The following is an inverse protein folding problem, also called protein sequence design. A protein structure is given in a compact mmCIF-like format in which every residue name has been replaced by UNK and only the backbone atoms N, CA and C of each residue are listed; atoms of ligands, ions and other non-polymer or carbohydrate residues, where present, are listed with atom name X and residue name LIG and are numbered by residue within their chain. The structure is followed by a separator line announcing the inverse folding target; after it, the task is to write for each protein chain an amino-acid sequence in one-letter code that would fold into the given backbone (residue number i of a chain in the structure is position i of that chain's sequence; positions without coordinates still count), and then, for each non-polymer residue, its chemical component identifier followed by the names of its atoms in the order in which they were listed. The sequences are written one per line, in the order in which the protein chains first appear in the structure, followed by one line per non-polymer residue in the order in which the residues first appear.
data_IF_952932415710
#
_entry.id   IF_952932415710
#
_cell.length_a   1.000
_cell.length_b   1.000
_cell.length_c   1.000
_cell.angle_alpha   90.00
_cell.angle_beta   90.00
_cell.angle_gamma   90.00
#
_symmetry.space_group_name_H-M   'P 1'
#
loop_
_entity.id
_entity.type
_entity.pdbx_description
1 polymer ?
#
# COMPACT_ATOMS: atom_id res chain seq x y z
N UNK A 1 23.54 51.15 -16.17
CA UNK A 1 22.11 51.73 -15.33
C UNK A 1 21.13 50.33 -15.23
N UNK A 2 21.14 49.23 -15.55
CA UNK A 2 20.86 47.77 -15.75
C UNK A 2 19.28 47.64 -14.81
N UNK A 3 18.40 47.28 -15.57
CA UNK A 3 17.36 46.82 -14.59
C UNK A 3 17.28 45.66 -14.29
N UNK A 4 16.43 45.79 -13.08
CA UNK A 4 16.98 44.52 -12.19
C UNK A 4 15.54 43.16 -13.00
N UNK A 5 15.70 42.11 -13.23
CA UNK A 5 15.33 40.86 -13.96
C UNK A 5 13.98 41.05 -13.04
N UNK A 6 12.50 40.82 -12.84
CA UNK A 6 11.93 40.53 -12.32
C UNK A 6 11.46 38.69 -11.99
N UNK A 7 11.80 38.46 -11.00
CA UNK A 7 11.06 37.36 -10.60
C UNK A 7 10.00 37.04 -11.12
N UNK A 8 9.94 35.93 -11.84
CA UNK A 8 8.82 34.93 -11.79
C UNK A 8 8.20 34.48 -11.11
N UNK A 9 7.01 34.87 -9.88
CA UNK A 9 6.57 34.16 -9.31
C UNK A 9 6.00 32.68 -9.61
N UNK A 10 6.67 31.40 -9.14
CA UNK A 10 5.41 30.60 -9.80
C UNK A 10 4.81 30.45 -8.56
N UNK A 11 3.06 29.87 -9.34
CA UNK A 11 2.00 30.10 -8.71
C UNK A 11 1.83 28.89 -7.99
N UNK A 12 1.72 29.66 -6.53
CA UNK A 12 1.69 28.26 -5.31
C UNK A 12 0.60 27.80 -5.99
N UNK A 13 0.83 26.36 -6.17
CA UNK A 13 -0.66 25.21 -6.05
C UNK A 13 -1.34 24.84 -4.73
N UNK A 14 -2.22 25.73 -3.99
CA UNK A 14 -2.58 25.05 -2.70
C UNK A 14 -3.16 23.86 -3.23
N UNK A 15 -2.23 22.54 -2.80
CA UNK A 15 -2.36 21.73 -2.56
C UNK A 15 -3.03 20.99 -1.34
N UNK A 16 -4.65 20.98 -0.90
CA UNK A 16 -4.77 20.51 0.07
C UNK A 16 -4.49 18.92 -0.06
N UNK A 17 -3.97 18.45 0.68
CA UNK A 17 -3.05 17.21 1.11
C UNK A 17 -4.26 16.78 1.84
N UNK A 18 -4.88 15.28 0.67
CA UNK A 18 -6.23 14.36 1.15
C UNK A 18 -5.32 13.00 1.94
N UNK A 19 -5.76 12.77 2.75
CA UNK A 19 -5.13 11.32 3.33
C UNK A 19 -5.50 10.47 2.97
N UNK A 20 -4.35 9.84 2.52
CA UNK A 20 -4.93 8.55 1.48
C UNK A 20 -5.06 7.27 3.18
N UNK A 21 -5.95 6.83 3.10
CA UNK A 21 -6.16 5.57 3.81
C UNK A 21 -5.19 4.34 3.32
N UNK A 22 -4.99 3.72 4.44
CA UNK A 22 -4.70 1.97 4.33
C UNK A 22 -5.88 0.82 3.91
N UNK A 23 -5.50 0.75 2.73
CA UNK A 23 -6.44 -0.50 2.35
C UNK A 23 -6.09 -2.14 2.60
N UNK A 24 -6.60 -3.10 3.28
CA UNK A 24 -6.24 -4.24 3.11
C UNK A 24 -6.56 -5.05 1.82
N UNK A 25 -7.05 -4.55 0.90
CA UNK A 25 -7.41 -4.92 -0.47
C UNK A 25 -5.64 -4.45 -1.19
N UNK A 26 -5.00 -3.54 -1.11
CA UNK A 26 -3.95 -3.06 -1.53
C UNK A 26 -2.93 -3.93 -0.77
N UNK A 27 -3.14 -4.50 0.46
CA UNK A 27 -1.92 -5.52 1.17
C UNK A 27 -2.13 -6.92 1.04
N UNK A 28 -3.17 -7.46 0.63
CA UNK A 28 -3.49 -8.89 0.79
C UNK A 28 -3.32 -9.26 -1.26
N UNK A 29 -3.69 -8.02 -1.87
CA UNK A 29 -3.41 -8.17 -3.33
C UNK A 29 -2.22 -8.52 -3.54
N UNK A 30 -1.41 -7.67 -3.04
CA UNK A 30 0.01 -7.89 -3.15
C UNK A 30 0.84 -9.03 -2.47
N UNK A 31 0.11 -8.94 -1.70
CA UNK A 31 1.02 -10.49 -0.61
C UNK A 31 0.42 -11.88 -1.01
N UNK A 32 -0.98 -12.06 -2.11
CA UNK A 32 -1.16 -13.07 -2.91
C UNK A 32 -0.27 -12.62 -3.86
N UNK A 33 0.16 -12.22 -4.67
CA UNK A 33 0.99 -11.90 -5.76
C UNK A 33 2.43 -12.45 -5.54
N UNK A 34 3.02 -11.83 -3.98
CA UNK A 34 4.06 -12.13 -3.65
C UNK A 34 4.28 -14.05 -3.22
N UNK A 35 3.23 -14.28 -2.61
CA UNK A 35 3.52 -15.94 -2.45
C UNK A 35 2.84 -16.81 -3.56
N UNK A 36 1.80 -16.62 -4.32
CA UNK A 36 1.79 -17.78 -5.49
C UNK A 36 2.24 -17.41 -7.03
N UNK A 37 2.78 -15.93 -7.37
CA UNK A 37 3.19 -15.67 -8.02
C UNK A 37 4.89 -15.68 -7.55
N UNK A 38 5.99 -14.72 -7.41
CA UNK A 38 6.89 -14.54 -6.92
C UNK A 38 8.01 -15.46 -6.23
N UNK A 39 7.27 -16.50 -5.59
CA UNK A 39 8.16 -17.39 -4.09
C UNK A 39 7.92 -18.82 -5.78
N UNK A 40 6.39 -18.97 -5.88
CA UNK A 40 6.16 -20.32 -6.76
C UNK A 40 7.81 -20.16 -8.38
N UNK A 41 7.60 -18.88 -8.69
CA UNK A 41 8.67 -19.13 -9.99
C UNK A 41 10.12 -19.22 -9.50
N UNK A 42 10.40 -19.36 -8.11
CA UNK A 42 11.84 -20.04 -7.78
C UNK A 42 11.95 -21.24 -8.38
N UNK A 43 13.09 -21.62 -8.75
CA UNK A 43 13.23 -23.10 -9.16
C UNK A 43 14.03 -23.39 -8.17
N UNK A 44 14.96 -23.53 -7.33
CA UNK A 44 15.31 -23.90 -5.88
C UNK A 44 15.44 -23.09 -4.91
N UNK A 45 14.82 -23.48 -4.07
CA UNK A 45 14.98 -22.35 -2.52
C UNK A 45 15.45 -23.67 -1.86
N UNK A 46 16.76 -23.04 -1.44
CA UNK A 46 17.30 -23.66 -0.24
C UNK A 46 19.28 -22.53 0.19
N UNK A 47 19.23 -22.99 1.75
CA UNK A 47 20.70 -22.13 1.74
C UNK A 47 19.62 -20.94 2.17
N UNK A 48 20.39 -19.83 1.68
CA UNK A 48 19.74 -18.42 2.54
C UNK A 48 18.79 -18.02 2.01
N UNK A 49 18.47 -18.47 0.55
CA UNK A 49 16.76 -17.93 0.27
C UNK A 49 15.57 -19.00 1.20
N UNK A 50 16.25 -20.22 1.80
CA UNK A 50 14.90 -20.73 2.59
C UNK A 50 14.75 -20.10 3.48
N UNK A 51 16.03 -20.00 4.05
CA UNK A 51 16.13 -19.02 5.30
C UNK A 51 15.43 -17.94 5.65
N UNK A 52 15.21 -16.93 4.50
CA UNK A 52 14.72 -15.65 4.80
C UNK A 52 13.07 -16.29 4.27
N UNK A 53 12.95 -17.07 3.69
CA UNK A 53 11.61 -17.92 3.48
C UNK A 53 10.94 -17.97 5.03
N UNK A 54 11.92 -18.44 5.77
CA UNK A 54 10.93 -18.88 6.97
C UNK A 54 11.03 -18.18 8.38
N UNK A 55 12.10 -16.89 7.55
CA UNK A 55 11.34 -15.93 8.80
C UNK A 55 10.64 -14.34 8.39
N UNK A 56 10.39 -14.69 7.03
CA UNK A 56 9.59 -13.84 6.44
C UNK A 56 8.46 -14.58 6.62
N UNK A 57 7.67 -15.54 6.66
CA UNK A 57 6.37 -16.76 6.92
C UNK A 57 6.43 -16.61 9.07
N UNK A 58 7.37 -16.55 9.53
CA UNK A 58 7.55 -16.11 10.90
C UNK A 58 7.31 -14.79 11.06
N UNK A 59 7.65 -13.45 10.82
CA UNK A 59 7.48 -12.22 10.91
C UNK A 59 5.60 -12.35 10.52
N UNK A 60 5.49 -12.73 9.52
CA UNK A 60 3.49 -12.39 9.01
C UNK A 60 3.09 -13.53 10.19
N UNK A 61 3.12 -14.76 10.38
CA UNK A 61 2.61 -15.17 11.44
C UNK A 61 1.95 -14.31 12.37
N UNK A 62 3.37 -13.68 12.82
CA UNK A 62 3.08 -12.80 14.40
C UNK A 62 3.01 -11.73 14.35
N UNK A 63 2.94 -11.15 12.87
CA UNK A 63 2.72 -9.40 12.93
C UNK A 63 1.52 -9.27 11.87
N UNK A 64 1.03 -9.99 11.08
CA UNK A 64 -0.13 -9.60 10.09
C UNK A 64 -1.16 -9.53 10.95
N UNK A 65 -1.99 -8.37 10.55
CA UNK A 65 -3.51 -8.51 11.15
C UNK A 65 -4.11 -8.81 9.70
N UNK A 66 -4.71 -9.94 10.50
CA UNK A 66 -5.57 -11.30 9.69
C UNK A 66 -6.34 -11.85 10.30
N UNK A 67 -7.57 -12.72 9.50
CA UNK A 67 -8.72 -13.46 10.17
C UNK A 67 -7.67 -14.30 10.59
N UNK A 68 -8.66 -15.40 11.78
CA UNK A 68 -8.18 -16.51 12.60
C UNK A 68 -7.57 -17.61 11.40
N UNK A 69 -8.79 -17.50 10.47
CA UNK A 69 -8.58 -18.88 9.41
C UNK A 69 -7.16 -18.56 8.45
N UNK A 70 -6.67 -17.29 8.38
CA UNK A 70 -5.55 -17.12 7.26
C UNK A 70 -4.18 -17.09 8.17
N UNK A 71 -4.71 -16.77 9.69
CA UNK A 71 -3.52 -17.32 10.76
C UNK A 71 -2.90 -19.02 10.98
N UNK A 72 -4.46 -19.44 10.74
CA UNK A 72 -3.97 -20.89 10.88
C UNK A 72 -3.25 -21.70 9.44
N UNK A 73 -3.55 -21.27 8.46
CA UNK A 73 -3.10 -21.35 7.40
C UNK A 73 -1.57 -21.24 7.50
N UNK A 74 -1.68 -19.96 7.26
CA UNK A 74 -0.09 -19.38 7.47
C UNK A 74 1.04 -19.83 8.56
N UNK A 75 0.60 -20.72 9.55
CA UNK A 75 1.07 -21.32 10.61
C UNK A 75 1.13 -22.88 10.40
N UNK A 76 -0.06 -23.05 9.57
CA UNK A 76 0.48 -24.32 9.09
C UNK A 76 1.82 -24.39 7.22
N UNK A 77 1.48 -23.56 6.79
CA UNK A 77 2.89 -23.08 5.54
C UNK A 77 4.25 -22.68 6.76
N UNK A 78 4.06 -22.11 7.18
CA UNK A 78 5.28 -21.76 8.19
C UNK A 78 6.10 -23.25 9.10
N UNK A 79 4.88 -24.03 9.25
CA UNK A 79 5.25 -25.40 10.12
C UNK A 79 6.10 -26.00 9.05
N UNK A 80 5.52 -26.54 7.82
CA UNK A 80 5.63 -27.37 6.57
C UNK A 80 7.08 -26.13 5.91
N UNK A 81 7.40 -25.62 5.77
CA UNK A 81 8.08 -24.79 5.54
C UNK A 81 9.49 -24.67 6.64
N UNK A 82 9.48 -24.75 7.70
CA UNK A 82 10.48 -24.94 8.31
C UNK A 82 11.20 -26.52 8.81
N UNK A 83 9.95 -27.70 7.99
CA UNK A 83 10.47 -28.89 8.41
C UNK A 83 11.15 -29.35 7.08
N UNK A 84 11.50 -28.09 5.93
CA UNK A 84 12.15 -28.41 4.91
C UNK A 84 13.10 -28.00 4.69
N UNK A 85 14.50 -28.83 4.21
CA UNK A 85 15.68 -28.37 4.18
C UNK A 85 16.62 -28.12 2.69
N UNK A 86 15.48 -28.32 1.55
CA UNK A 86 15.27 -27.35 0.50
C UNK A 86 13.84 -27.63 -0.12
N UNK A 87 13.73 -26.94 -0.85
CA UNK A 87 12.31 -26.71 -1.57
C UNK A 87 11.98 -26.00 -3.12
N UNK A 88 11.57 -26.19 -3.90
CA UNK A 88 11.12 -25.78 -5.38
C UNK A 88 9.70 -24.90 -4.74
N UNK A 89 9.66 -24.13 -5.83
CA UNK A 89 8.46 -23.16 -6.43
C UNK A 89 7.45 -24.15 -6.61
N UNK A 90 7.70 -25.22 -7.43
CA UNK A 90 6.44 -25.66 -7.75
C UNK A 90 6.24 -26.95 -6.64
N UNK A 91 6.82 -27.28 -5.91
CA UNK A 91 6.33 -28.12 -4.33
C UNK A 91 6.08 -26.90 -3.49
N UNK A 92 5.94 -25.82 -3.54
CA UNK A 92 5.58 -24.18 -3.06
C UNK A 92 4.12 -24.45 -3.37
N UNK A 93 3.60 -24.11 -4.52
CA UNK A 93 2.61 -23.45 -5.42
C UNK A 93 1.79 -24.40 -4.88
N UNK A 94 2.28 -25.91 -4.84
CA UNK A 94 1.29 -27.15 -4.76
C UNK A 94 0.96 -27.69 -3.64
N UNK A 95 1.59 -27.15 -2.36
CA UNK A 95 1.27 -26.90 -0.82
C UNK A 95 0.39 -25.51 -0.59
N UNK A 96 0.63 -25.00 -1.31
CA UNK A 96 -0.50 -23.23 -1.34
C UNK A 96 -1.99 -23.85 -1.95
N UNK A 97 -1.73 -24.73 -3.33
CA UNK A 97 -3.21 -25.41 -3.58
C UNK A 97 -4.13 -26.13 -2.88
N UNK A 98 -2.69 -27.01 -2.01
CA UNK A 98 -3.13 -28.31 -1.43
C UNK A 98 -3.85 -27.89 0.14
N UNK A 99 -3.67 -26.70 0.70
CA UNK A 99 -4.62 -26.24 1.90
C UNK A 99 -5.04 -25.00 1.88
N UNK A 100 -5.29 -24.81 0.06
CA UNK A 100 -6.49 -23.86 0.07
C UNK A 100 -5.70 -22.69 0.46
N UNK A 101 -4.88 -21.90 0.29
CA UNK A 101 -4.17 -20.61 0.61
C UNK A 101 -4.93 -19.84 -0.12
N UNK A 102 -5.05 -18.59 0.52
CA UNK A 102 -6.14 -17.74 0.00
C UNK A 102 -4.88 -17.32 -1.17
N UNK A 103 -5.99 -16.78 -1.86
CA UNK A 103 -5.13 -15.98 -3.22
C UNK A 103 -6.28 -14.90 -3.87
N UNK A 104 -5.58 -13.97 -3.32
CA UNK A 104 -6.71 -13.05 -3.60
C UNK A 104 -6.60 -11.77 -4.61
N UNK A 105 -7.39 -11.78 -5.89
CA UNK A 105 -6.90 -11.08 -6.88
C UNK A 105 -7.53 -10.05 -7.30
N UNK A 106 -8.19 -9.02 -6.10
CA UNK A 106 -8.70 -7.89 -6.17
C UNK A 106 -8.19 -6.74 -6.94
N UNK A 107 -9.13 -5.73 -7.42
CA UNK A 107 -8.29 -4.65 -7.61
C UNK A 107 -7.91 -4.26 -6.83
N UNK A 108 -6.26 -3.21 -7.11
CA UNK A 108 -5.93 -2.20 -6.35
C UNK A 108 -6.55 -0.71 -6.29
N UNK A 109 -6.87 -0.37 -5.01
CA UNK A 109 -7.40 1.00 -4.43
C UNK A 109 -6.48 2.16 -4.14
N UNK A 110 -6.16 2.51 -3.50
CA UNK A 110 -5.21 3.20 -2.91
C UNK A 110 -3.86 2.90 -3.75
N UNK A 111 -3.27 1.76 -4.15
CA UNK A 111 -2.50 1.52 -4.80
C UNK A 111 -2.46 1.61 -6.14
N UNK A 112 -3.96 1.86 -6.86
CA UNK A 112 -4.16 1.73 -8.11
C UNK A 112 -3.49 2.87 -8.72
N UNK A 113 -2.12 2.51 -10.03
CA UNK A 113 -1.54 3.35 -10.89
C UNK A 113 -2.61 4.07 -11.79
N UNK A 114 -2.07 4.95 -12.66
CA UNK A 114 -2.80 5.51 -13.83
C UNK A 114 -2.73 5.14 -14.77
N UNK A 115 -2.18 4.11 -15.10
CA UNK A 115 -1.54 3.10 -16.10
C UNK A 115 -1.71 1.65 -15.06
N UNK A 116 -1.87 0.65 -16.26
CA UNK A 116 -1.30 -0.89 -15.60
C UNK A 116 0.36 -0.98 -15.10
N UNK A 117 0.84 -0.22 -15.76
CA UNK A 117 2.13 -0.47 -15.11
C UNK A 117 2.99 0.20 -13.94
N UNK A 118 1.99 1.10 -13.58
CA UNK A 118 2.28 2.23 -12.87
C UNK A 118 1.81 1.47 -11.36
N UNK A 119 2.56 1.74 -10.15
CA UNK A 119 2.02 1.26 -8.75
C UNK A 119 1.81 0.12 -8.42
N UNK A 120 0.41 -0.33 -8.00
CA UNK A 120 0.16 -1.78 -7.68
C UNK A 120 0.66 -2.87 -6.75
N UNK A 121 0.88 -3.86 -7.60
CA UNK A 121 1.96 -5.23 -6.44
C UNK A 121 3.09 -4.11 -5.30
N UNK A 122 4.07 -3.40 -6.38
CA UNK A 122 5.15 -3.32 -5.32
C UNK A 122 4.74 -1.78 -4.40
N UNK A 123 3.65 -1.10 -4.05
CA UNK A 123 2.85 -0.11 -3.78
C UNK A 123 2.40 -0.74 -2.10
N UNK A 124 1.60 -1.87 -2.86
CA UNK A 124 0.86 -2.40 -1.80
C UNK A 124 2.43 -3.10 -0.64
N UNK A 125 3.00 -3.94 -1.19
CA UNK A 125 3.62 -4.13 -0.56
C UNK A 125 4.54 -3.37 0.52
N UNK A 126 5.03 -2.06 -0.21
CA UNK A 126 5.24 -1.28 1.29
C UNK A 126 4.28 -0.85 2.16
N UNK A 127 2.95 -0.70 1.84
CA UNK A 127 2.31 -0.48 2.69
C UNK A 127 2.19 -1.74 3.68
N UNK A 128 2.06 -3.18 3.24
CA UNK A 128 2.46 -4.33 3.98
C UNK A 128 2.74 -4.49 5.20
N UNK A 129 4.73 -3.85 4.69
CA UNK A 129 5.94 -3.66 5.52
C UNK A 129 5.97 -2.50 6.59
N UNK A 130 5.19 -1.46 6.31
CA UNK A 130 4.63 -0.19 7.17
C UNK A 130 4.08 -0.69 8.37
N UNK A 131 2.81 -1.46 8.00
CA UNK A 131 1.95 -1.69 8.89
C UNK A 131 2.65 -2.72 9.95
N UNK A 132 3.28 -3.85 9.07
CA UNK A 132 4.30 -4.70 10.11
C UNK A 132 5.08 -4.12 11.22
N UNK A 133 5.87 -3.40 10.65
CA UNK A 133 6.39 -2.68 11.73
C UNK A 133 5.87 -1.39 13.04
N UNK A 134 4.31 -1.35 12.31
CA UNK A 134 3.76 -0.69 13.30
C UNK A 134 3.03 -1.68 14.67
N UNK A 135 2.56 -2.83 13.80
CA UNK A 135 2.05 -3.97 14.55
C UNK A 135 3.20 -4.57 15.41
N UNK A 136 4.26 -4.56 15.38
CA UNK A 136 5.14 -4.88 15.99
C UNK A 136 5.53 -4.17 16.86
N UNK A 137 4.93 -2.81 16.71
CA UNK A 137 5.79 -1.80 18.04
C UNK A 137 4.11 -1.48 18.77
N UNK A 138 2.92 -1.81 18.65
CA UNK A 138 1.93 -1.97 19.73
C UNK A 138 1.86 -3.58 20.28
N UNK A 139 2.72 -5.20 19.57
CA UNK A 139 2.72 -6.02 20.17
C UNK A 139 3.91 -6.12 21.57
N UNK A 140 5.04 -4.87 20.94
CA UNK A 140 6.13 -5.04 22.34
C UNK A 140 5.91 -4.52 23.00
N UNK A 141 4.97 -3.68 23.05
CA UNK A 141 3.97 -3.04 24.91
C UNK A 141 4.05 -4.47 25.53
N UNK A 142 3.35 -5.68 24.99
CA UNK A 142 3.15 -6.53 25.95
C UNK A 142 4.36 -7.91 26.39
N UNK A 143 5.38 -6.97 26.26
CA UNK A 143 6.90 -7.39 26.33
C UNK A 143 6.84 -9.36 26.08
N UNK A 144 6.31 -9.33 24.55
CA UNK A 144 6.62 -10.82 23.91
C UNK A 144 8.08 -11.16 23.74
N UNK A 145 9.27 -10.56 23.89
CA UNK A 145 10.04 -11.16 23.47
C UNK A 145 10.59 -11.29 21.75
N UNK A 146 10.18 -10.45 21.04
CA UNK A 146 9.94 -9.90 19.89
C UNK A 146 11.68 -9.16 19.44
N UNK A 147 12.10 -10.04 18.66
CA UNK A 147 13.36 -9.12 18.16
C UNK A 147 13.29 -8.13 17.39
N UNK A 148 13.91 -6.67 17.89
CA UNK A 148 13.86 -5.46 17.40
C UNK A 148 13.66 -4.90 16.44
N UNK A 149 14.35 -5.83 15.09
CA UNK A 149 14.64 -5.62 14.28
C UNK A 149 13.97 -6.50 12.95
N UNK A 150 12.74 -7.64 13.42
CA UNK A 150 12.46 -8.60 13.14
C UNK A 150 11.59 -8.19 11.48
N UNK A 151 11.14 -7.00 11.05
CA UNK A 151 10.29 -6.74 10.01
C UNK A 151 11.67 -6.19 9.19
N UNK A 152 12.48 -5.44 9.46
CA UNK A 152 14.15 -4.88 8.66
C UNK A 152 14.73 -6.22 8.35
N UNK A 153 14.99 -7.16 9.03
CA UNK A 153 15.75 -8.56 8.56
C UNK A 153 15.17 -9.06 7.90
N UNK A 154 13.75 -9.67 7.97
CA UNK A 154 12.77 -10.63 7.28
C UNK A 154 13.16 -9.84 5.84
N UNK A 155 12.75 -8.64 5.63
CA UNK A 155 12.80 -7.55 4.76
C UNK A 155 14.39 -7.89 3.80
N UNK A 156 15.25 -7.35 4.31
CA UNK A 156 16.67 -7.21 3.89
C UNK A 156 17.28 -9.40 3.83
N UNK A 157 16.49 -9.86 4.21
CA UNK A 157 16.85 -11.30 3.26
C UNK A 157 15.81 -11.53 2.62
N UNK A 158 14.98 -11.27 2.92
CA UNK A 158 13.29 -11.93 1.59
C UNK A 158 13.34 -11.36 0.17
N UNK A 159 13.31 -9.75 0.32
CA UNK A 159 12.73 -8.80 -0.89
C UNK A 159 13.98 -9.40 -1.69
N UNK A 160 15.29 -9.27 -1.30
CA UNK A 160 16.66 -9.50 -3.05
C UNK A 160 16.67 -10.86 -3.12
N UNK A 161 15.92 -11.96 -2.52
CA UNK A 161 15.96 -12.98 -3.30
C UNK A 161 14.38 -13.49 -3.99
N UNK A 162 13.18 -12.92 -3.50
CA UNK A 162 12.11 -13.05 -3.84
C UNK A 162 11.44 -12.38 -4.74
N UNK A 163 11.69 -10.85 -4.70
CA UNK A 163 10.96 -9.85 -5.34
C UNK A 163 11.07 -9.90 -6.80
N UNK A 164 10.46 -9.92 -7.48
CA UNK A 164 10.42 -10.23 -8.85
C UNK A 164 11.18 -8.92 -9.57
N UNK A 165 11.25 -7.74 -9.30
CA UNK A 165 11.64 -6.66 -9.99
C UNK A 165 13.16 -6.67 -9.48
N UNK A 166 14.54 -7.76 -10.61
CA UNK A 166 15.52 -8.15 -10.04
C UNK A 166 16.30 -6.30 -10.15
N UNK A 167 16.36 -5.24 -10.43
CA UNK A 167 16.70 -4.01 -10.37
C UNK A 167 16.17 -3.78 -9.08
N UNK A 168 15.17 -3.54 -8.80
CA UNK A 168 14.64 -3.19 -7.33
C UNK A 168 15.19 -4.29 -6.42
N UNK A 169 15.53 -5.07 -6.31
CA UNK A 169 15.91 -6.23 -5.16
C UNK A 169 16.94 -5.95 -4.81
N UNK A 170 18.32 -5.72 -6.27
CA UNK A 170 19.66 -5.10 -5.57
C UNK A 170 19.57 -4.03 -5.31
N UNK A 171 18.94 -3.07 -5.58
CA UNK A 171 18.53 -1.75 -4.96
C UNK A 171 18.47 -1.75 -3.62
N UNK A 172 17.66 -2.14 -3.26
CA UNK A 172 16.82 -2.48 -1.98
C UNK A 172 17.64 -3.37 -0.80
N UNK A 173 18.42 -4.49 -1.16
CA UNK A 173 19.76 -5.18 -0.87
C UNK A 173 20.72 -4.09 -0.40
N UNK A 174 20.87 -3.43 -1.50
CA UNK A 174 22.12 -2.07 -1.36
C UNK A 174 21.41 -1.12 0.37
N UNK A 175 20.27 -0.38 -0.01
CA UNK A 175 19.51 0.29 1.14
C UNK A 175 19.54 -0.22 2.09
N UNK A 176 19.45 -1.68 2.26
CA UNK A 176 19.16 -1.98 3.42
C UNK A 176 20.64 -2.94 4.05
N UNK A 177 21.65 -3.11 4.10
CA UNK A 177 22.84 -3.48 4.06
C UNK A 177 23.48 -3.58 5.13
N UNK A 178 22.77 -2.66 6.13
CA UNK A 178 23.68 -2.51 7.48
C UNK A 178 22.78 -3.46 8.23
N UNK A 179 21.33 -3.94 7.70
CA UNK A 179 20.78 -4.78 8.25
C UNK A 179 21.23 -6.28 8.19
N UNK A 180 22.04 -6.63 7.57
CA UNK A 180 22.71 -7.85 7.44
C UNK A 180 23.54 -8.05 8.41
N UNK A 181 23.70 -9.81 8.98
CA UNK A 181 24.48 -10.15 9.64
C UNK A 181 25.80 -10.69 9.20
N UNK A 182 26.91 -10.47 10.40
CA UNK A 182 28.00 -11.01 9.28
C UNK A 182 28.13 -12.31 8.51
N UNK A 183 27.65 -13.04 8.33
CA UNK A 183 27.57 -14.43 7.83
C UNK A 183 26.66 -14.61 6.75
N UNK A 184 25.69 -13.19 6.62
CA UNK A 184 24.86 -12.97 5.56
C UNK A 184 25.25 -12.49 4.28
N UNK A 185 24.78 -12.67 3.03
CA UNK A 185 24.94 -12.37 1.33
C UNK A 185 24.25 -10.72 2.18
N UNK A 186 24.78 -9.77 1.60
CA UNK A 186 24.26 -8.55 1.71
C UNK A 186 23.71 -8.74 0.14
N UNK A 187 24.27 -8.55 -0.90
CA UNK A 187 23.08 -8.88 -2.08
C UNK A 187 23.23 -10.73 -2.44
N UNK A 188 22.20 -10.45 -2.99
CA UNK A 188 21.83 -11.79 -3.63
C UNK A 188 22.72 -12.49 -4.29
N UNK A 189 22.94 -13.75 -4.01
CA UNK A 189 23.99 -14.57 -4.70
C UNK A 189 23.51 -15.62 -6.27
N UNK A 190 22.27 -15.94 -5.60
CA UNK A 190 21.75 -16.70 -7.31
C UNK A 190 20.74 -15.57 -8.25
N UNK A 191 21.19 -14.77 -8.56
CA UNK A 191 20.11 -13.74 -9.35
C UNK A 191 21.28 -13.30 -10.42
N UNK A 192 20.89 -13.20 -11.29
CA UNK A 192 21.41 -12.30 -12.70
C UNK A 192 21.94 -11.04 -12.39
N UNK A 193 23.24 -10.35 -11.79
CA UNK A 193 23.41 -8.86 -11.65
C UNK A 193 22.66 -8.03 -12.84
N UNK A 194 22.26 -6.61 -11.98
CA UNK A 194 21.56 -6.19 -13.00
C UNK A 194 23.02 -5.52 -13.95
N UNK A 195 22.40 -4.84 -15.08
CA UNK A 195 23.20 -3.37 -15.52
C UNK A 195 24.16 -2.60 -15.04
N UNK A 196 25.35 -2.45 -15.07
CA UNK A 196 25.82 -1.67 -14.57
C UNK A 196 25.62 -0.38 -14.81
N UNK A 197 25.03 0.09 -15.76
CA UNK A 197 24.30 1.29 -15.75
C UNK A 197 23.31 1.47 -14.86
N UNK A 198 22.63 0.26 -14.79
CA UNK A 198 21.47 0.17 -13.96
C UNK A 198 21.77 0.20 -12.42
N UNK A 199 22.73 -0.34 -12.05
CA UNK A 199 23.07 -0.37 -10.36
C UNK A 199 24.57 -1.59 -10.26
N UNK A 200 25.52 -0.51 -9.62
CA UNK A 200 26.79 -0.73 -9.08
C UNK A 200 26.91 -1.09 -7.60
N UNK A 201 27.55 -2.06 -6.54
CA UNK A 201 27.44 -1.74 -5.53
C UNK A 201 28.62 -0.97 -5.30
N UNK A 202 28.30 0.06 -4.34
CA UNK A 202 29.20 0.84 -3.45
C UNK A 202 29.11 0.71 -1.81
N UNK A 203 30.39 0.47 -1.64
CA UNK A 203 30.16 0.16 -0.33
C UNK A 203 30.49 1.39 0.72
N UNK A 204 30.71 2.71 0.20
CA UNK A 204 30.54 3.89 0.77
C UNK A 204 29.11 4.12 1.39
N UNK A 205 28.32 3.18 0.79
CA UNK A 205 26.40 3.40 0.70
C UNK A 205 26.79 3.26 2.39
N UNK A 206 27.26 2.45 2.96
CA UNK A 206 27.07 1.94 4.33
C UNK A 206 27.41 2.87 5.23
N UNK A 207 28.00 4.17 4.90
CA UNK A 207 28.01 5.17 5.75
C UNK A 207 26.85 6.63 5.81
N UNK A 208 25.88 5.99 4.87
CA UNK A 208 25.25 7.14 4.60
C UNK A 208 23.63 6.53 4.49
N UNK A 209 23.83 5.11 5.78
CA UNK A 209 22.12 4.22 5.44
C UNK A 209 21.55 4.83 6.50
N UNK A 210 20.47 4.53 6.92
CA UNK A 210 19.55 5.10 8.18
C UNK A 210 20.19 4.00 9.12
N UNK A 211 20.38 4.23 10.69
CA UNK A 211 20.93 3.54 11.87
C UNK A 211 19.84 2.28 11.99
N UNK A 212 20.62 0.78 11.71
CA UNK A 212 19.72 -0.26 11.78
C UNK A 212 19.08 -0.04 13.51
N UNK A 213 18.10 -0.77 13.55
CA UNK A 213 17.16 -0.65 14.61
C UNK A 213 17.43 -1.43 15.45
N UNK A 214 17.30 -0.94 16.82
CA UNK A 214 17.23 -1.25 18.09
C UNK A 214 16.02 -1.50 19.09
N UNK A 215 15.38 -1.34 18.52
CA UNK A 215 13.73 -1.13 19.04
C UNK A 215 12.71 -0.98 18.21
N UNK A 216 11.16 -1.36 18.20
CA UNK A 216 10.48 -1.55 17.79
C UNK A 216 10.01 0.09 16.88
N UNK A 217 10.00 1.09 17.79
CA UNK A 217 10.12 2.67 17.41
C UNK A 217 10.88 2.81 16.38
N UNK A 218 11.98 2.39 16.40
CA UNK A 218 13.21 2.87 15.61
C UNK A 218 13.09 2.15 14.09
N UNK A 219 12.59 0.91 14.35
CA UNK A 219 11.98 0.21 13.17
C UNK A 219 10.76 0.76 12.35
N UNK A 220 10.12 1.80 13.23
CA UNK A 220 9.21 1.99 11.73
C UNK A 220 9.56 3.31 11.27
N UNK A 221 10.62 3.76 11.97
CA UNK A 221 11.37 5.08 11.88
C UNK A 221 12.39 4.77 10.54
N UNK A 222 13.33 3.93 10.97
CA UNK A 222 14.31 3.03 9.72
C UNK A 222 13.78 2.96 8.18
N UNK A 223 12.41 2.27 8.32
CA UNK A 223 11.58 1.78 7.30
C UNK A 223 10.73 3.05 6.41
N UNK A 224 10.62 4.04 7.16
CA UNK A 224 10.42 5.48 6.80
C UNK A 224 11.88 5.96 5.82
N UNK A 225 12.48 6.12 6.50
CA UNK A 225 13.95 6.61 6.10
C UNK A 225 14.46 6.03 4.68
N UNK A 226 14.27 4.40 4.98
CA UNK A 226 14.92 3.72 3.74
C UNK A 226 13.93 4.13 2.44
N UNK A 227 12.49 3.83 2.73
CA UNK A 227 11.66 4.17 1.70
C UNK A 227 11.51 5.48 1.46
N UNK A 228 12.32 6.62 2.21
CA UNK A 228 11.93 7.73 1.50
C UNK A 228 13.61 7.96 0.66
N UNK A 229 14.46 7.31 0.98
CA UNK A 229 15.53 7.45 0.15
C UNK A 229 15.06 6.73 -1.35
N UNK A 230 14.11 5.94 -1.27
CA UNK A 230 13.71 5.25 -2.71
C UNK A 230 13.10 6.33 -3.01
N UNK A 231 12.06 6.59 -2.61
CA UNK A 231 11.02 8.03 -3.04
C UNK A 231 12.25 9.09 -3.88
N UNK A 232 13.17 9.66 -3.32
CA UNK A 232 14.11 10.90 -3.78
C UNK A 232 14.85 10.16 -5.01
N UNK A 233 15.68 8.37 -4.86
CA UNK A 233 15.95 8.14 -6.10
C UNK A 233 14.65 7.98 -7.16
N UNK A 234 14.22 7.73 -7.09
CA UNK A 234 12.99 7.55 -8.04
C UNK A 234 12.35 8.81 -8.71
N UNK A 235 12.19 9.85 -8.09
CA UNK A 235 11.55 11.24 -8.06
C UNK A 235 12.34 11.48 -9.86
N UNK A 236 11.10 11.56 -10.91
CA UNK A 236 11.77 12.19 -11.76
C UNK A 236 12.06 11.57 -12.85
N UNK A 237 11.82 9.89 -12.47
CA UNK A 237 11.90 8.26 -13.29
C UNK A 237 11.33 8.39 -14.08
N UNK A 238 11.02 7.58 -15.28
CA UNK A 238 10.59 7.04 -16.29
C UNK A 238 9.59 6.24 -16.04
N UNK A 239 9.95 5.43 -14.52
CA UNK A 239 8.79 4.54 -14.08
C UNK A 239 8.25 4.98 -12.58
N UNK A 240 8.24 6.37 -12.32
CA UNK A 240 7.37 7.36 -11.81
C UNK A 240 5.74 7.56 -12.57
N UNK A 241 5.30 7.03 -11.65
CA UNK A 241 3.72 7.79 -12.41
C UNK A 241 3.34 9.20 -12.13
N UNK A 242 2.89 9.73 -13.44
CA UNK A 242 2.79 11.35 -13.10
C UNK A 242 2.07 11.63 -12.75
N UNK A 243 0.49 10.76 -12.32
CA UNK A 243 -0.80 11.13 -11.22
C UNK A 243 0.06 10.71 -9.81
N UNK A 244 0.93 10.38 -9.75
CA UNK A 244 1.68 10.06 -8.56
C UNK A 244 2.92 10.13 -7.95
N UNK A 245 3.55 11.48 -7.68
CA UNK A 245 4.80 12.11 -7.88
C UNK A 245 5.44 11.61 -6.62
N UNK A 246 6.69 11.01 -7.01
CA UNK A 246 7.25 10.60 -5.59
C UNK A 246 8.11 11.91 -4.87
N UNK A 247 7.18 12.16 -3.40
CA UNK A 247 7.46 12.97 -1.88
C UNK A 247 8.30 12.28 -1.27
N UNK A 248 8.72 13.31 -0.68
CA UNK A 248 9.11 12.20 1.40
C UNK A 248 7.69 12.34 1.77
N UNK A 249 7.89 11.64 2.30
CA UNK A 249 6.85 11.12 3.66
C UNK A 249 6.58 10.67 4.63
N UNK A 250 5.90 11.62 5.22
CA UNK A 250 4.79 12.18 5.22
C UNK A 250 5.66 13.32 4.48
N UNK A 251 4.67 14.72 3.67
CA UNK A 251 4.52 15.65 3.46
C UNK A 251 4.42 16.50 4.38
N UNK A 252 5.47 18.01 3.90
CA UNK A 252 5.15 19.09 5.57
C UNK A 252 3.54 19.28 5.61
N UNK A 253 2.73 19.41 4.86
CA UNK A 253 1.17 19.43 4.59
C UNK A 253 0.35 18.43 5.46
N UNK A 254 1.00 16.89 5.36
CA UNK A 254 0.30 15.84 6.58
C UNK A 254 1.10 16.08 7.48
N UNK A 255 2.02 16.38 7.94
CA UNK A 255 2.44 16.62 9.29
C UNK A 255 3.65 17.95 9.46
N UNK A 256 2.92 18.93 9.72
CA UNK A 256 3.89 19.89 9.98
C UNK A 256 4.88 19.95 11.06
N UNK A 257 4.29 18.87 11.96
CA UNK A 257 5.37 19.01 13.39
C UNK A 257 6.85 18.27 12.98
N UNK A 258 6.23 17.18 11.67
CA UNK A 258 7.11 15.95 11.45
C UNK A 258 8.67 16.73 11.24
N UNK A 259 8.37 18.06 10.65
CA UNK A 259 9.73 18.83 9.69
C UNK A 259 10.11 19.96 10.51
N UNK A 260 11.23 20.25 10.27
CA UNK A 260 12.50 21.33 11.17
C UNK A 260 13.44 22.01 9.58
N UNK A 261 13.60 22.88 9.97
CA UNK A 261 14.56 23.19 8.91
C UNK A 261 16.25 23.33 9.56
N UNK A 262 17.13 23.00 8.81
CA UNK A 262 18.32 23.16 8.85
C UNK A 262 19.19 23.99 9.09
N UNK A 263 20.72 24.62 9.50
CA UNK A 263 21.44 25.45 9.06
C UNK A 263 21.09 26.07 7.50
N UNK A 264 20.78 25.66 6.54
CA UNK A 264 20.72 25.82 5.20
C UNK A 264 19.43 26.29 4.83
N UNK A 265 18.91 26.32 5.74
CA UNK A 265 17.06 26.53 5.60
C UNK A 265 16.17 25.47 4.50
N UNK A 266 17.19 24.23 4.58
CA UNK A 266 16.21 22.90 3.81
C UNK A 266 15.34 22.25 4.70
N UNK A 267 14.33 21.41 4.89
CA UNK A 267 13.29 20.76 5.20
C UNK A 267 14.31 19.53 5.71
N UNK A 268 14.07 19.11 7.00
CA UNK A 268 14.49 17.61 7.23
C UNK A 268 13.59 17.38 8.33
N UNK A 269 12.76 16.28 7.79
CA UNK A 269 11.64 15.29 8.83
C UNK A 269 12.64 14.60 9.82
N UNK A 270 12.05 14.76 10.52
CA UNK A 270 12.67 14.01 11.74
C UNK A 270 13.92 14.59 12.25
N UNK A 271 14.13 15.90 12.21
CA UNK A 271 15.82 16.21 11.76
C UNK A 271 16.53 16.62 13.44
N UNK A 272 14.89 16.64 14.39
CA UNK A 272 15.49 16.45 16.30
C UNK A 272 14.55 15.13 17.05
N UNK A 273 14.99 15.29 17.54
CA UNK A 273 14.22 14.12 18.42
C UNK A 273 12.60 14.47 19.03
N UNK A 274 12.05 15.79 19.20
CA UNK A 274 10.84 15.99 19.15
C UNK A 274 9.97 15.61 17.50
N UNK A 275 10.81 16.26 16.71
CA UNK A 275 10.55 15.98 15.01
C UNK A 275 10.38 14.57 15.09
N UNK A 276 11.36 13.82 15.12
CA UNK A 276 11.22 12.03 15.52
C UNK A 276 10.01 11.59 15.71
N UNK A 277 9.72 11.88 17.05
CA UNK A 277 8.43 11.34 18.02
C UNK A 277 7.22 11.81 17.47
N UNK A 278 7.16 12.96 16.88
CA UNK A 278 5.91 13.40 16.13
C UNK A 278 6.15 12.73 14.63
N UNK A 279 6.84 12.34 13.91
CA UNK A 279 7.06 11.62 13.06
C UNK A 279 6.71 9.68 13.19
N UNK A 280 7.17 9.22 14.33
CA UNK A 280 6.65 8.46 14.72
C UNK A 280 5.15 8.00 15.60
N UNK A 281 4.55 8.96 15.69
CA UNK A 281 3.51 9.06 16.17
C UNK A 281 2.33 9.16 14.73
N UNK A 282 2.83 10.04 13.40
CA UNK A 282 1.89 10.20 12.42
C UNK A 282 1.85 8.58 11.93
N UNK A 283 3.11 8.13 11.84
CA UNK A 283 3.31 7.02 11.43
C UNK A 283 2.75 5.79 11.83
N UNK A 284 2.49 5.85 13.51
CA UNK A 284 2.00 4.41 14.26
C UNK A 284 0.18 5.11 13.89
N UNK A 285 -0.04 6.04 13.81
CA UNK A 285 -1.86 6.24 13.40
C UNK A 285 -2.02 5.79 11.71
N UNK A 286 -1.33 6.09 11.11
CA UNK A 286 -1.45 5.97 9.23
C UNK A 286 -1.60 4.49 9.35
N UNK A 287 -1.03 3.87 9.82
CA UNK A 287 -0.22 2.47 9.62
C UNK A 287 -0.90 1.53 10.59
N UNK A 288 -2.02 1.99 11.74
CA UNK A 288 -1.93 0.76 12.68
C UNK A 288 -3.44 0.26 11.58
N UNK A 289 -3.70 -0.98 11.88
CA UNK A 289 -4.71 -2.06 11.43
C UNK A 289 -5.99 -1.60 12.00
N UNK A 290 -6.30 -1.24 12.98
CA UNK A 290 -7.81 -0.39 13.36
C UNK A 290 -7.97 0.56 12.36
N UNK A 291 -7.46 1.16 11.62
CA UNK A 291 -7.84 2.04 10.33
C UNK A 291 -7.54 1.49 9.59
N UNK A 292 -7.50 0.33 9.33
CA UNK A 292 -7.32 -0.17 7.68
C UNK A 292 -8.91 -0.09 6.68
N UNK A 293 -9.10 0.29 6.07
CA UNK A 293 -9.99 0.33 4.70
C UNK A 293 -10.13 -0.96 3.92
N UNK A 294 -11.30 -1.66 4.05
CA UNK A 294 -11.67 -2.71 3.25
C UNK A 294 -13.07 -2.96 2.23
N UNK A 295 -12.47 -2.89 1.27
CA UNK A 295 -13.95 -2.87 0.28
C UNK A 295 -14.31 -4.35 -0.15
N UNK A 296 -13.23 -5.12 -0.04
CA UNK A 296 -13.42 -6.40 -1.09
C UNK A 296 -12.68 -7.63 -0.66
N UNK A 297 -12.19 -7.49 0.29
CA UNK A 297 -11.28 -8.28 0.84
C UNK A 297 -12.31 -9.65 1.86
N UNK A 298 -12.47 -10.85 1.42
CA UNK A 298 -13.41 -11.63 2.54
C UNK A 298 -12.85 -11.63 3.90
N UNK A 299 -13.99 -11.77 4.39
CA UNK A 299 -13.53 -12.14 6.07
C UNK A 299 -13.12 -13.37 6.10
N UNK A 300 -12.92 -14.48 5.98
CA UNK A 300 -11.60 -15.44 6.09
C UNK A 300 -10.31 -15.19 5.58
N UNK A 301 -9.91 -13.98 5.29
CA UNK A 301 -9.04 -13.30 4.79
C UNK A 301 -8.36 -12.53 5.76
N UNK A 302 -9.00 -10.99 5.83
CA UNK A 302 -9.16 -10.06 6.93
C UNK A 302 -10.61 -10.13 7.52
N UNK A 303 -10.60 -9.62 8.82
CA UNK A 303 -11.49 -9.69 9.78
C UNK A 303 -11.64 -8.84 10.75
N UNK A 304 -11.90 -7.48 10.57
CA UNK A 304 -11.99 -6.76 11.55
C UNK A 304 -12.82 -6.49 12.41
N UNK A 305 -13.57 -7.45 12.70
CA UNK A 305 -14.48 -7.79 13.74
C UNK A 305 -13.93 -7.66 15.21
N UNK A 306 -12.74 -8.82 14.82
CA UNK A 306 -12.60 -8.70 16.60
C UNK A 306 -12.23 -7.32 17.32
N UNK A 307 -10.94 -6.24 16.48
CA UNK A 307 -11.00 -5.20 16.73
C UNK A 307 -12.45 -4.13 17.09
N UNK A 308 -13.16 -4.12 16.51
CA UNK A 308 -14.11 -3.46 16.48
C UNK A 308 -14.94 -3.84 17.82
N UNK A 309 -15.18 -5.19 18.04
CA UNK A 309 -15.68 -5.64 19.19
C UNK A 309 -14.57 -5.87 20.87
N UNK A 310 -13.37 -5.81 20.34
CA UNK A 310 -12.38 -5.09 21.38
C UNK A 310 -12.49 -4.33 21.88
N UNK A 311 -13.02 -3.19 20.79
CA UNK A 311 -12.81 -1.48 21.93
C UNK A 311 -13.91 -1.64 22.33
N UNK A 312 -15.48 -1.76 21.63
CA UNK A 312 -16.25 -2.09 22.21
C UNK A 312 -16.19 -2.92 24.01
N UNK A 313 -15.94 -3.92 23.85
CA UNK A 313 -15.34 -4.98 25.37
C UNK A 313 -14.78 -3.81 26.15
N UNK A 314 -13.45 -3.18 25.55
CA UNK A 314 -12.69 -2.42 26.38
C UNK A 314 -13.75 -1.05 26.86
N UNK A 315 -14.83 -0.33 26.01
CA UNK A 315 -15.30 0.43 26.23
C UNK A 315 -16.40 0.44 27.29
N UNK A 316 -17.01 -0.90 27.25
CA UNK A 316 -17.99 -1.78 28.11
C UNK A 316 -17.74 -1.79 29.34
N UNK A 317 -16.30 -2.29 29.50
CA UNK A 317 -15.38 -2.74 30.72
C UNK A 317 -14.97 -1.26 31.65
N UNK A 318 -14.86 -0.36 31.14
CA UNK A 318 -14.89 1.06 31.76
C UNK A 318 -16.43 1.59 31.80
N UNK A 319 -17.21 1.39 31.17
CA UNK A 319 -18.51 1.65 31.85
C UNK A 319 -18.91 1.52 32.95
N UNK A 320 -18.81 -0.14 32.64
CA UNK A 320 -19.25 -1.04 34.28
C UNK A 320 -18.14 -0.61 35.77
N UNK A 321 -17.21 -0.09 35.31
CA UNK A 321 -16.55 0.53 36.30
C UNK A 321 -16.77 1.37 37.06
N UNK A 322 -17.32 2.26 36.28
CA UNK A 322 -17.61 3.60 36.43
C UNK A 322 -19.15 4.18 36.74
N UNK A 323 -19.65 3.24 36.26
CA UNK A 323 -21.31 2.84 37.11
C UNK A 323 -21.62 3.51 38.43
N UNK A 324 -22.29 4.25 38.92
CA UNK A 324 -22.53 4.55 40.12
C UNK A 324 -21.27 5.33 40.77
N UNK A 325 -20.09 5.39 40.46
CA UNK A 325 -19.09 6.35 40.68
C UNK A 325 -19.50 8.37 40.91
N UNK A 326 -18.99 8.49 41.75
CA UNK A 326 -19.60 9.83 42.55
C UNK A 326 -19.21 10.67 41.39
N UNK A 327 -18.08 10.33 40.73
CA UNK A 327 -17.61 11.56 39.48
C UNK A 327 -18.77 11.33 38.47
N UNK A 328 -19.86 9.93 37.97
CA UNK A 328 -20.67 10.01 36.90
C UNK A 328 -21.74 11.07 37.03
N UNK A 329 -22.20 11.76 35.71
CA UNK A 329 -23.40 12.28 35.30
C UNK A 329 -24.29 11.40 35.51
N UNK A 330 -25.31 12.41 36.53
CA UNK A 330 -26.56 11.53 37.07
C UNK A 330 -27.78 11.86 35.89
N UNK A 331 -27.24 12.68 35.17
CA UNK A 331 -28.07 12.40 33.72
C UNK A 331 -27.83 12.07 32.44
N UNK A 332 -26.27 11.23 32.34
CA UNK A 332 -25.67 10.37 31.61
C UNK A 332 -25.28 9.22 32.65
N UNK A 333 -26.00 8.44 32.98
CA UNK A 333 -25.54 6.95 33.61
C UNK A 333 -24.77 5.99 32.54
N UNK A 334 -23.31 5.60 33.10
CA UNK A 334 -22.48 4.84 32.10
C UNK A 334 -23.50 3.50 32.77
N UNK A 335 -24.04 2.61 31.06
CA UNK A 335 -24.59 1.62 31.10
C UNK A 335 -23.48 0.67 29.95
N UNK A 336 -23.68 -0.78 29.79
CA UNK A 336 -23.28 -1.29 28.65
C UNK A 336 -23.89 -1.02 27.23
N UNK A 337 -23.05 -0.88 26.03
CA UNK A 337 -23.14 -0.26 25.11
C UNK A 337 -23.00 -1.37 24.26
N UNK A 338 -24.24 -1.67 22.99
CA UNK A 338 -25.58 -1.19 23.43
C UNK A 338 -26.21 -1.57 24.28
N UNK A 339 -26.95 -0.75 24.82
CA UNK A 339 -28.36 -1.52 25.96
C UNK A 339 -28.84 -2.25 25.30
N UNK A 340 -29.80 -2.76 26.03
CA UNK A 340 -30.78 -4.36 25.15
C UNK A 340 -31.94 -3.51 24.56
N UNK A 341 -32.24 -2.60 24.55
CA UNK A 341 -32.79 -1.98 23.79
C UNK A 341 -32.69 -1.13 22.43
N UNK A 342 -31.31 -1.06 22.53
CA UNK A 342 -30.76 -0.47 21.14
C UNK A 342 -30.31 -1.56 20.01
N UNK A 343 -30.25 -2.68 20.26
CA UNK A 343 -29.82 -3.84 20.04
C UNK A 343 -29.86 -5.27 20.67
N UNK A 344 -31.57 -5.95 20.72
CA UNK A 344 -31.68 -7.02 21.21
C UNK A 344 -30.73 -8.41 21.04
N UNK A 345 -30.81 -8.42 19.67
CA UNK A 345 -29.94 -8.85 19.14
C UNK A 345 -28.29 -9.37 19.19
N UNK A 346 -28.03 -8.19 19.70
CA UNK A 346 -26.85 -8.15 20.52
C UNK A 346 -26.10 -9.20 22.05
N UNK A 347 -27.28 -9.46 22.24
CA UNK A 347 -27.28 -9.82 23.76
C UNK A 347 -27.78 -11.43 24.17
N UNK A 348 -27.21 -12.52 25.09
CA UNK A 348 -27.96 -13.36 24.95
C UNK A 348 -27.65 -13.41 26.61
N UNK A 349 -28.68 -14.51 27.26
CA UNK A 349 -28.69 -15.29 28.54
C UNK A 349 -27.74 -16.18 28.85
N UNK A 350 -26.70 -16.16 30.15
CA UNK A 350 -26.00 -17.04 30.07
C UNK A 350 -26.80 -18.25 31.32
N UNK A 351 -25.79 -19.30 31.41
CA UNK A 351 -26.37 -20.33 32.67
C UNK A 351 -26.89 -20.07 34.02
N UNK A 352 -26.81 -18.62 34.34
CA UNK A 352 -27.20 -17.98 35.48
C UNK A 352 -28.32 -16.88 34.85
N UNK A 353 -29.22 -17.01 33.92
CA UNK A 353 -29.58 -16.10 33.75
C UNK A 353 -29.49 -14.77 33.63
N UNK A 354 -27.88 -14.31 33.33
CA UNK A 354 -27.22 -12.97 33.49
C UNK A 354 -27.17 -12.58 31.85
N UNK A 355 -27.90 -11.33 31.09
CA UNK A 355 -27.63 -11.06 30.10
C UNK A 355 -26.08 -10.48 29.70
N UNK A 356 -24.98 -11.46 28.85
CA UNK A 356 -24.30 -11.66 28.14
C UNK A 356 -24.60 -10.75 26.67
N UNK A 357 -23.53 -10.01 26.84
CA UNK A 357 -23.56 -9.17 25.25
C UNK A 357 -22.02 -9.89 24.44
N UNK A 358 -23.01 -9.96 23.04
CA UNK A 358 -21.69 -11.31 22.42
C UNK A 358 -21.85 -12.18 23.23
N UNK A 359 -22.55 -13.24 23.73
CA UNK A 359 -22.45 -14.33 24.14
C UNK A 359 -21.95 -15.14 22.91
N UNK A 360 -22.44 -15.42 21.93
CA UNK A 360 -22.26 -16.14 21.02
C UNK A 360 -21.48 -16.00 20.05
N UNK A 361 -21.00 -16.23 18.43
CA UNK A 361 -20.74 -16.21 17.99
C UNK A 361 -21.72 -14.99 16.45
N UNK A 362 -23.21 -15.65 16.62
CA UNK A 362 -24.25 -15.05 16.03
C UNK A 362 -24.34 -14.06 16.90
N UNK A 363 -24.48 -13.57 17.91
CA UNK A 363 -24.59 -12.51 18.72
C UNK A 363 -23.64 -11.72 18.45
N UNK A 364 -22.01 -11.99 18.64
CA UNK A 364 -20.72 -10.48 18.09
C UNK A 364 -21.00 -10.67 16.80
N UNK A 365 -22.06 -11.35 15.73
CA UNK A 365 -21.75 -10.44 14.40
C UNK A 365 -23.16 -10.00 14.27
N UNK A 366 -23.79 -10.00 15.13
CA UNK A 366 -25.45 -8.72 15.37
C UNK A 366 -24.74 -7.29 16.07
N UNK A 367 -23.32 -7.47 16.82
CA UNK A 367 -22.89 -6.84 18.14
C UNK A 367 -22.03 -5.80 16.75
N UNK A 368 -21.46 -6.56 16.03
CA UNK A 368 -20.16 -5.72 14.96
C UNK A 368 -21.22 -4.61 14.29
N UNK A 369 -22.36 -5.41 13.76
CA UNK A 369 -22.94 -5.47 12.36
C UNK A 369 -24.13 -3.56 13.23
N UNK A 370 -24.44 -3.74 14.33
CA UNK A 370 -24.38 -2.60 15.17
C UNK A 370 -23.56 -1.52 15.40
N UNK A 371 -22.57 -1.72 15.91
CA UNK A 371 -21.17 -0.56 15.72
C UNK A 371 -20.78 -0.13 14.66
N UNK A 372 -20.65 -1.44 13.70
CA UNK A 372 -20.11 -0.40 12.36
C UNK A 372 -21.14 0.45 11.69
N UNK A 373 -22.39 0.19 12.11
CA UNK A 373 -23.61 1.26 11.37
C UNK A 373 -23.71 2.33 12.34
N UNK A 374 -23.43 2.03 13.68
CA UNK A 374 -23.95 3.15 14.86
C UNK A 374 -22.96 4.41 14.90
N UNK A 375 -21.46 3.57 14.36
CA UNK A 375 -20.18 4.80 14.39
C UNK A 375 -19.94 5.17 12.36
N UNK A 376 -21.02 4.68 11.85
CA UNK A 376 -20.79 5.04 10.04
C UNK A 376 -21.24 6.62 10.41
N UNK A 377 -20.50 7.03 9.67
CA UNK A 377 -20.39 8.85 9.21
C UNK A 377 -21.99 9.17 8.60
N UNK A 378 -22.49 8.26 8.14
CA UNK A 378 -23.78 8.18 7.60
C UNK A 378 -24.64 8.20 8.36
N UNK A 379 -24.35 8.14 9.63
CA UNK A 379 -25.60 8.04 10.96
C UNK A 379 -25.50 9.87 11.60
N UNK A 380 -24.27 10.48 11.18
CA UNK A 380 -23.64 11.49 11.95
C UNK A 380 -24.99 12.78 12.17
N UNK A 381 -25.70 12.93 12.98
CA UNK A 381 -26.31 14.16 13.37
C UNK A 381 -25.56 15.62 13.55
N UNK A 382 -25.59 16.39 12.60
CA UNK A 382 -24.93 17.91 12.73
C UNK A 382 -25.78 18.82 13.29
N UNK A 383 -25.67 19.18 14.28
CA UNK A 383 -27.20 20.07 14.58
C UNK A 383 -26.69 21.76 15.41
N UNK A 384 -25.19 21.48 15.22
CA UNK A 384 -24.80 23.19 15.57
C UNK A 384 -23.29 23.23 14.61
N UNK A 385 -23.17 22.00 14.15
CA UNK A 385 -21.45 22.16 12.77
C UNK A 385 -22.48 22.93 11.74
N UNK A 386 -22.08 24.03 11.29
CA UNK A 386 -21.87 24.53 10.17
C UNK A 386 -22.47 23.39 8.71
N UNK A 387 -23.31 23.99 8.10
CA UNK A 387 -23.27 23.34 7.00
C UNK A 387 -22.50 23.02 6.10
N UNK A 388 -21.36 24.32 5.28
CA UNK A 388 -20.45 24.35 5.02
C UNK A 388 -19.52 23.66 5.27
N UNK A 389 -19.10 22.94 6.35
CA UNK A 389 -18.05 21.77 7.06
C UNK A 389 -18.30 21.17 6.37
N UNK A 390 -19.38 20.14 6.16
CA UNK A 390 -19.86 19.00 5.67
C UNK A 390 -20.39 18.74 4.00
N UNK A 391 -20.69 20.25 3.81
CA UNK A 391 -21.41 20.29 2.23
C UNK A 391 -19.85 20.61 1.22
N UNK A 392 -19.80 19.21 0.67
CA UNK A 392 -18.70 19.05 -0.38
C UNK A 392 -19.63 19.76 -1.68
N UNK A 393 -20.62 20.31 -1.96
CA UNK A 393 -21.49 21.20 -2.65
C UNK A 393 -21.64 22.51 -2.90
N UNK A 394 -20.72 22.95 -2.20
CA UNK A 394 -20.44 24.93 -2.03
C UNK A 394 -18.63 24.75 -2.08
N UNK A 395 -18.16 24.03 -3.15
CA UNK A 395 -17.13 24.95 -4.11
C UNK A 395 -18.19 25.20 -5.02
N UNK A 396 -18.15 26.54 -4.98
CA UNK A 396 -18.78 27.49 -5.65
C UNK A 396 -17.46 27.71 -6.84
N UNK A 397 -17.72 26.48 -7.83
CA UNK A 397 -16.94 27.11 -9.17
C UNK A 397 -17.74 28.28 -9.44
N UNK A 398 -16.48 28.89 -9.51
CA UNK A 398 -16.60 30.26 -10.50
C UNK A 398 -17.55 29.97 -11.73
N UNK A 399 -18.41 29.62 -12.02
CA UNK A 399 -19.08 29.46 -13.53
C UNK A 399 -18.20 29.85 -14.21
N UNK A 400 -17.15 29.19 -14.90
CA UNK A 400 -16.38 29.39 -16.26
C UNK A 400 -17.32 29.56 -17.03
N UNK A 401 -17.27 30.84 -17.19
CA UNK A 401 -18.22 31.68 -18.53
C UNK A 401 -18.04 29.41 -19.82
N UNK A 402 -19.43 29.82 -20.00
CA UNK A 402 -19.65 28.69 -21.06
C UNK A 402 -19.05 28.83 -22.42
N UNK A 403 -17.54 28.44 -22.47
CA UNK A 403 -17.26 28.46 -23.45
C UNK A 403 -17.45 27.47 -24.25
N UNK A 404 -18.68 27.57 -25.10
CA UNK A 404 -19.31 27.25 -26.20
C UNK A 404 -18.40 25.63 -26.93
N UNK A 405 -19.91 24.98 -26.46
CA UNK A 405 -20.60 23.99 -27.56
C UNK A 405 -20.39 24.00 -29.12
N UNK A 406 -19.82 25.20 -29.62
CA UNK A 406 -18.58 24.99 -31.30
C UNK A 406 -17.85 24.32 -31.05
N UNK A 407 -16.75 24.06 -29.87
CA UNK A 407 -15.55 23.82 -30.27
C UNK A 407 -15.51 22.38 -30.54
N UNK A 408 -16.39 21.66 -29.11
CA UNK A 408 -16.60 19.93 -29.47
C UNK A 408 -16.63 19.52 -31.00
N UNK A 409 -18.05 20.70 -31.69
CA UNK A 409 -18.76 20.32 -33.03
C UNK A 409 -17.55 20.68 -34.35
N UNK A 410 -16.79 21.94 -34.23
CA UNK A 410 -15.70 21.63 -34.65
C UNK A 410 -14.49 20.76 -34.78
N UNK A 411 -14.15 20.42 -33.32
CA UNK A 411 -12.88 19.39 -33.37
C UNK A 411 -13.79 18.08 -34.04
N UNK A 412 -14.84 17.54 -33.93
CA UNK A 412 -15.56 16.62 -34.70
C UNK A 412 -15.42 16.75 -36.14
N UNK A 413 -16.31 17.40 -36.55
CA UNK A 413 -15.94 18.31 -37.93
C UNK A 413 -14.71 18.05 -38.70
N UNK A 414 -13.94 18.70 -37.75
CA UNK A 414 -12.23 18.68 -38.63
C UNK A 414 -11.90 17.75 -38.07
N UNK A 415 -11.95 17.00 -37.67
CA UNK A 415 -11.34 15.29 -37.41
C UNK A 415 -12.00 13.83 -38.57
N UNK A 416 -13.26 14.74 -38.41
CA UNK A 416 -13.94 13.72 -39.66
C UNK A 416 -13.51 13.84 -41.49
N UNK A 417 -13.45 15.46 -41.54
CA UNK A 417 -12.70 15.80 -42.31
C UNK A 417 -11.01 15.28 -42.99
N UNK A 418 -10.13 15.55 -42.07
CA UNK A 418 -9.16 14.84 -41.63
C UNK A 418 -8.45 13.39 -42.38
N UNK A 419 -9.84 12.56 -41.56
CA UNK A 419 -10.02 11.47 -41.98
C UNK A 419 -10.56 10.77 -43.24
N UNK A 420 -11.61 11.57 -43.92
CA UNK A 420 -11.70 11.82 -45.21
C UNK A 420 -10.84 11.85 -46.28
N UNK A 421 -9.48 12.93 -45.83
CA UNK A 421 -8.60 13.21 -46.59
C UNK A 421 -8.02 12.31 -46.90
N UNK A 422 -7.48 11.43 -45.34
CA UNK A 422 -5.93 10.25 -45.20
C UNK A 422 -6.71 8.89 -45.93
N UNK A 423 -7.98 8.82 -45.74
CA UNK A 423 -8.86 7.73 -46.57
C UNK A 423 -8.54 8.02 -48.13
N UNK A 424 -9.04 9.24 -48.72
CA UNK A 424 -8.47 9.39 -50.34
C UNK A 424 -7.47 9.43 -50.62
N UNK A 425 -6.37 9.58 -49.99
CA UNK A 425 -4.78 10.07 -50.27
C UNK A 425 -4.30 8.15 -50.64
N UNK A 426 -4.63 7.34 -49.54
CA UNK A 426 -4.52 6.16 -49.60
C UNK A 426 -5.17 5.19 -50.48
N UNK A 427 -6.60 5.73 -50.79
CA UNK A 427 -6.93 5.20 -52.49
C UNK A 427 -6.54 5.81 -53.63
N UNK A 428 -5.82 6.86 -53.52
CA UNK A 428 -5.23 7.20 -54.74
C UNK A 428 -3.82 6.82 -54.64
N UNK A 429 -3.07 6.86 -53.65
CA UNK A 429 -1.57 5.96 -53.84
C UNK A 429 -1.85 4.42 -54.03
N UNK A 430 -2.76 3.52 -53.52
CA UNK A 430 -3.31 2.13 -53.95
C UNK A 430 -3.47 2.36 -55.53
N UNK A 431 -4.65 3.04 -56.07
CA UNK A 431 -4.44 3.24 -57.58
C UNK A 431 -3.22 3.75 -58.10
N UNK A 432 -2.40 4.29 -57.85
CA UNK A 432 -1.06 4.71 -58.26
C UNK A 432 -0.17 3.18 -58.45
N UNK A 433 -0.13 2.55 -56.96
CA UNK A 433 0.75 1.75 -57.13
C UNK A 433 0.35 0.57 -58.27
N UNK A 434 -0.89 0.36 -58.14
CA UNK A 434 -1.79 -0.73 -59.17
C UNK A 434 -1.61 -0.01 -60.44
N UNK A 435 -1.99 0.87 -60.67
CA UNK A 435 -0.87 1.66 -62.03
C UNK A 435 0.51 1.48 -62.70
N UNK A 436 1.02 1.56 -61.73
CA UNK A 436 2.39 1.07 -61.79
C UNK A 436 3.29 -0.39 -62.17
N UNK A 437 2.11 -1.04 -61.00
CA UNK A 437 2.23 -2.87 -60.85
C UNK A 437 1.75 -2.74 -62.39
N UNK A 438 1.01 -2.39 -63.11
CA UNK A 438 0.04 -2.86 -64.64
C UNK A 438 1.07 -2.34 -65.66
N UNK A 439 1.46 -0.95 -65.65
CA UNK A 439 2.41 -0.87 -66.24
C UNK A 439 4.10 -1.62 -66.36
N UNK A 440 4.44 -2.08 -65.26
CA UNK A 440 5.22 -3.17 -65.25
C UNK A 440 5.32 -4.55 -66.10
N UNK A 441 3.99 -5.00 -65.66
CA UNK A 441 3.52 -5.57 -66.27
C UNK A 441 3.10 -6.21 -68.20
N UNK A 442 3.12 -4.74 -68.08
CA UNK A 442 2.71 -4.19 -70.03
C UNK A 442 3.91 -4.05 -70.81
N UNK A 443 5.34 -3.71 -70.16
CA UNK A 443 6.23 -3.30 -70.56
C UNK A 443 7.77 -4.82 -70.44
N UNK A 444 7.55 -5.48 -70.01
CA UNK A 444 7.58 -7.20 -70.47
C UNK A 444 7.64 -8.21 -71.46
N UNK A 445 6.57 -7.63 -72.33
CA UNK A 445 6.23 -8.58 -73.24
C UNK A 445 6.84 -7.73 -74.73
N UNK A 446 7.86 -7.71 -75.05
CA UNK A 446 9.04 -7.79 -75.99
C UNK A 446 9.05 -8.92 -76.65
N UNK A 447 8.26 -9.66 -77.28
CA UNK A 447 8.77 -10.57 -77.87
C UNK A 447 10.72 -10.33 -78.93
N UNK A 448 10.76 -11.76 -78.41
CA UNK A 448 12.52 -11.23 -79.49
C UNK A 448 12.06 -11.75 -80.96
N UNK A 449 12.56 -11.04 -81.75
CA UNK A 449 12.18 -11.30 -83.18
C UNK A 449 13.40 -11.99 -83.39
N UNK A 450 13.71 -13.58 -83.77
CA UNK A 450 14.88 -14.17 -84.69
C UNK A 450 14.64 -13.69 -86.29
N UNK A 451 15.68 -13.13 -86.47
CA UNK A 451 16.49 -14.06 -88.14
C UNK A 451 17.89 -13.34 -87.42
#
# INVERSE_FOLDING_TARGET
MSEPLRDVEKPEKNYTYERVPVYADDIFASLSILLHGDVSMNENISGEELDALKEFLYMLQLLLPSSQEYKQKLTWIYTWVRSMSTLTGKQWAAELNRTEFPDYRGEFVACKGSEPRFRGYPCGLWILFHALTVRHYELSRRRLGIPADIVAHAMNRFIPRFFSCNICAFHFAANSANIARSHESILPINRIPPDPADFTWNASILAILPEAPHCPSSEVLWLNAVHNRVNKRLSGAVTEDPKAPKIMFPPIQACPKCWSMDAKNEPVLGGTQERRDHLLHFLLSHYASSGWMNERVPKHIFDTTDEVLWLNAVHNRVNKRLSGAVTEDPKAPKIMFPPIQACPKCWSMDAKNEPVLGGTQERRDHLLHFLLSHYASSGWMNERVPKHIFDTTEIEILEESQENSSDLMTVAIVSVLLTLVAVTVLLLLSRFIWKCRKRRTQSSYTPARSV
#
